data_IF_707182592228
#
_entry.id   IF_707182592228
#
_cell.length_a   1.000
_cell.length_b   1.000
_cell.length_c   1.000
_cell.angle_alpha   90.00
_cell.angle_beta   90.00
_cell.angle_gamma   90.00
#
_symmetry.space_group_name_H-M   'P 1'
#
loop_
_entity.id
_entity.type
_entity.pdbx_description
1 polymer ?
#
# COMPACT_ATOMS: atom_id res chain seq x y z
N UNK A 1 48.88 25.71 -29.59
CA UNK A 1 47.50 25.60 -30.85
C UNK A 1 47.23 24.14 -30.69
N UNK A 2 47.76 23.18 -30.81
CA UNK A 2 47.37 21.52 -30.44
C UNK A 2 46.46 21.26 -29.17
N UNK A 3 46.72 21.74 -27.92
CA UNK A 3 46.09 21.52 -26.98
C UNK A 3 44.63 21.67 -26.76
N UNK A 4 44.15 23.13 -27.40
CA UNK A 4 42.95 23.51 -27.76
C UNK A 4 42.38 22.70 -28.68
N UNK A 5 42.75 21.98 -29.63
CA UNK A 5 42.75 21.50 -30.64
C UNK A 5 42.03 19.63 -30.34
N UNK A 6 42.66 19.53 -29.36
CA UNK A 6 42.76 17.86 -28.70
C UNK A 6 41.69 18.42 -27.56
N UNK A 7 41.17 19.17 -27.16
CA UNK A 7 40.06 19.67 -26.36
C UNK A 7 38.62 19.53 -27.02
N UNK A 8 38.68 19.88 -28.26
CA UNK A 8 37.56 20.31 -28.89
C UNK A 8 37.25 19.05 -29.40
N UNK A 9 38.63 18.21 -30.03
CA UNK A 9 38.04 16.49 -30.52
C UNK A 9 37.51 16.16 -29.34
N UNK A 10 38.13 16.16 -28.07
CA UNK A 10 37.47 15.39 -26.88
C UNK A 10 35.99 15.56 -26.69
N UNK A 11 36.02 17.00 -26.59
CA UNK A 11 34.36 17.39 -26.45
C UNK A 11 33.66 17.25 -27.68
N UNK A 12 33.55 16.92 -28.92
CA UNK A 12 33.21 16.01 -29.84
C UNK A 12 32.71 15.20 -29.75
N UNK A 13 33.92 14.23 -28.79
CA UNK A 13 33.90 12.54 -28.93
C UNK A 13 33.30 12.16 -27.54
N UNK A 14 32.42 13.39 -26.83
CA UNK A 14 31.27 13.27 -25.59
C UNK A 14 30.06 12.96 -26.65
N UNK A 15 29.94 12.62 -27.09
CA UNK A 15 28.23 11.88 -27.42
C UNK A 15 27.89 12.11 -26.36
N UNK A 16 26.57 12.70 -26.30
CA UNK A 16 25.95 12.29 -24.86
C UNK A 16 25.82 10.83 -24.63
N UNK A 17 26.21 10.36 -24.06
CA UNK A 17 25.88 8.95 -23.32
C UNK A 17 24.58 9.28 -23.64
N UNK A 18 23.35 8.78 -24.28
CA UNK A 18 21.95 9.13 -23.97
C UNK A 18 21.97 8.55 -22.76
N UNK A 19 21.34 9.07 -21.76
CA UNK A 19 20.46 8.37 -20.46
C UNK A 19 19.48 7.33 -21.25
N UNK A 20 19.79 6.34 -20.95
CA UNK A 20 18.60 5.42 -21.25
C UNK A 20 17.34 5.86 -20.93
N UNK A 21 16.52 6.81 -21.00
CA UNK A 21 15.51 6.78 -20.59
C UNK A 21 14.31 5.93 -20.95
N UNK A 22 13.94 5.24 -19.85
CA UNK A 22 12.79 4.48 -20.56
C UNK A 22 11.65 5.17 -19.69
N UNK A 23 11.39 5.48 -21.52
CA UNK A 23 10.13 6.42 -21.98
C UNK A 23 8.78 5.52 -21.78
N UNK A 24 8.21 5.41 -20.78
CA UNK A 24 7.01 4.61 -20.92
C UNK A 24 5.65 5.34 -19.63
N UNK A 25 4.65 4.37 -20.01
CA UNK A 25 3.37 4.62 -19.68
C UNK A 25 2.87 3.94 -18.70
N UNK A 26 2.87 4.36 -17.21
CA UNK A 26 2.36 4.37 -16.68
C UNK A 26 0.24 4.31 -16.51
N UNK A 27 0.28 3.10 -16.85
CA UNK A 27 -1.59 2.93 -16.94
C UNK A 27 -1.84 2.92 -15.35
N UNK A 28 -1.96 3.64 -14.31
CA UNK A 28 -3.03 3.81 -13.43
C UNK A 28 -4.86 4.03 -13.01
N UNK A 29 -5.36 2.99 -12.70
CA UNK A 29 -6.67 2.77 -12.43
C UNK A 29 -6.87 2.70 -11.39
N UNK A 30 -7.85 4.23 -10.58
CA UNK A 30 -8.60 4.35 -9.21
C UNK A 30 -9.58 3.46 -9.40
N UNK A 31 -9.83 2.53 -8.57
CA UNK A 31 -10.68 2.02 -8.33
C UNK A 31 -11.47 2.69 -6.66
N UNK A 32 -12.79 3.11 -7.31
CA UNK A 32 -13.28 3.35 -5.85
C UNK A 32 -14.44 2.34 -5.15
N UNK A 33 -14.38 1.49 -4.21
CA UNK A 33 -15.55 0.73 -3.70
C UNK A 33 -16.32 1.50 -2.76
N UNK A 34 -17.73 1.26 -3.05
CA UNK A 34 -18.82 1.53 -2.28
C UNK A 34 -18.08 1.10 -0.58
N UNK A 35 -19.03 2.38 -0.22
CA UNK A 35 -18.48 1.72 1.73
C UNK A 35 -19.10 0.64 2.15
N UNK A 36 -17.80 -0.74 2.91
CA UNK A 36 -18.49 -1.84 3.43
C UNK A 36 -19.27 -1.61 4.40
N UNK A 37 -20.13 -2.27 4.77
CA UNK A 37 -21.39 -2.43 5.82
C UNK A 37 -20.48 -2.99 6.79
N UNK A 38 -20.36 -2.56 8.13
CA UNK A 38 -19.68 -3.11 9.30
C UNK A 38 -20.53 -3.64 10.60
N UNK A 39 -20.89 -4.94 10.63
CA UNK A 39 -22.14 -4.96 11.44
C UNK A 39 -21.36 -5.84 12.84
N UNK A 40 -21.70 -5.27 14.06
CA UNK A 40 -21.43 -6.01 15.31
C UNK A 40 -22.69 -7.01 15.27
N UNK A 41 -22.58 -8.42 15.71
CA UNK A 41 -24.15 -9.32 15.70
C UNK A 41 -22.75 -9.57 17.35
N UNK A 42 -24.46 -9.72 18.40
CA UNK A 42 -23.89 -9.67 19.64
C UNK A 42 -23.41 -11.10 19.85
N UNK A 43 -23.55 -11.95 18.86
CA UNK A 43 -23.03 -13.38 19.23
C UNK A 43 -21.36 -13.68 18.73
N UNK A 44 -21.18 -13.00 18.47
CA UNK A 44 -20.06 -13.22 17.32
C UNK A 44 -18.69 -12.00 17.83
N UNK A 45 -17.28 -12.58 17.86
CA UNK A 45 -16.24 -11.69 18.48
C UNK A 45 -15.85 -10.72 17.35
N UNK A 46 -16.05 -11.30 16.19
CA UNK A 46 -15.73 -10.10 15.23
C UNK A 46 -16.59 -9.70 14.59
N UNK A 47 -16.37 -8.44 14.10
CA UNK A 47 -17.24 -8.23 13.25
C UNK A 47 -17.55 -8.59 11.55
N UNK A 48 -18.67 -8.96 11.55
CA UNK A 48 -19.12 -9.26 10.33
C UNK A 48 -18.69 -7.52 9.14
N UNK A 49 -17.73 -8.12 8.16
CA UNK A 49 -17.87 -7.23 7.25
C UNK A 49 -18.37 -7.74 5.98
N UNK A 50 -19.29 -7.03 5.35
CA UNK A 50 -19.46 -6.94 3.66
C UNK A 50 -18.75 -5.99 2.94
N UNK A 51 -17.79 -5.99 2.04
CA UNK A 51 -17.53 -4.76 0.86
C UNK A 51 -18.26 -5.24 -0.67
N UNK A 52 -19.54 -6.24 -0.30
CA UNK A 52 -20.08 -5.77 -1.85
C UNK A 52 -19.38 -7.08 -2.25
N UNK A 53 -18.64 -8.20 -2.35
CA UNK A 53 -17.62 -9.07 -2.99
C UNK A 53 -16.52 -8.56 -3.29
N UNK A 54 -16.01 -7.54 -3.22
CA UNK A 54 -14.55 -6.49 -3.68
C UNK A 54 -13.67 -7.16 -2.53
N UNK A 55 -13.11 -8.46 -3.16
CA UNK A 55 -11.99 -9.04 -2.33
C UNK A 55 -10.69 -8.00 -2.09
N UNK A 56 -10.42 -7.54 -3.03
CA UNK A 56 -9.53 -6.61 -2.73
C UNK A 56 -9.63 -5.26 -1.58
N UNK A 57 -10.72 -4.84 -1.43
CA UNK A 57 -11.31 -4.17 -0.75
C UNK A 57 -11.67 -5.08 0.31
N UNK A 58 -11.98 -6.10 0.62
CA UNK A 58 -11.82 -6.56 2.09
C UNK A 58 -10.58 -5.98 2.97
N UNK A 59 -10.92 -5.68 4.40
CA UNK A 59 -10.00 -5.14 5.42
C UNK A 59 -9.28 -6.28 5.93
N UNK A 60 -7.78 -6.37 6.52
CA UNK A 60 -7.64 -7.07 7.52
C UNK A 60 -8.09 -7.07 8.83
N UNK A 61 -8.74 -8.14 9.03
CA UNK A 61 -9.46 -8.13 11.21
C UNK A 61 -8.63 -8.62 11.75
N UNK A 62 -8.25 -8.10 12.95
CA UNK A 62 -7.20 -8.64 13.78
C UNK A 62 -7.90 -8.91 15.31
N UNK A 63 -7.59 -9.58 16.09
CA UNK A 63 -7.81 -9.80 17.49
C UNK A 63 -6.62 -9.73 18.40
N UNK A 64 -6.56 -9.29 19.26
CA UNK A 64 -5.75 -9.16 20.44
C UNK A 64 -6.80 -8.90 22.02
N UNK A 65 -6.16 -10.35 22.84
CA UNK A 65 -6.82 -9.94 24.09
C UNK A 65 -6.10 -9.07 24.75
N UNK A 66 -6.53 -8.12 25.78
CA UNK A 66 -5.41 -7.36 26.16
C UNK A 66 -5.18 -7.37 27.80
N UNK A 67 -6.54 -7.74 28.06
CA UNK A 67 -7.05 -8.14 29.59
C UNK A 67 -7.50 -9.12 29.76
N UNK A 68 -7.21 -10.28 30.67
CA UNK A 68 -8.85 -11.39 31.16
C UNK A 68 -8.72 -10.76 32.94
N UNK A 69 -9.63 -10.71 32.93
CA UNK A 69 -10.22 -10.25 34.93
C UNK A 69 -11.26 -11.51 35.11
N UNK A 70 -10.15 -12.56 35.44
CA UNK A 70 -11.06 -13.73 36.17
C UNK A 70 -11.73 -13.61 37.18
N UNK A 71 -11.47 -12.54 38.04
CA UNK A 71 -12.55 -12.21 39.58
C UNK A 71 -13.75 -11.72 38.82
N UNK A 72 -14.35 -10.65 37.48
CA UNK A 72 -15.24 -10.92 36.43
C UNK A 72 -15.58 -11.29 35.80
N UNK A 73 -14.65 -12.47 35.39
CA UNK A 73 -14.76 -13.42 34.03
C UNK A 73 -14.86 -12.56 33.01
N UNK A 74 -14.42 -11.45 32.66
CA UNK A 74 -14.40 -10.03 31.90
C UNK A 74 -13.24 -10.49 30.85
N UNK A 75 -12.96 -10.57 29.71
CA UNK A 75 -11.74 -10.30 28.63
C UNK A 75 -12.08 -9.47 27.77
N UNK A 76 -11.26 -8.23 28.35
CA UNK A 76 -11.35 -7.11 27.06
C UNK A 76 -10.24 -7.63 25.95
N UNK A 77 -10.57 -7.12 24.92
CA UNK A 77 -10.20 -7.67 23.39
C UNK A 77 -10.47 -6.25 22.81
N UNK A 78 -8.85 -6.18 21.86
CA UNK A 78 -9.32 -5.10 20.56
C UNK A 78 -9.58 -5.91 19.59
N UNK A 79 -10.04 -5.04 18.74
CA UNK A 79 -10.75 -5.66 17.40
C UNK A 79 -10.07 -4.85 16.44
N UNK A 80 -8.92 -5.01 15.57
CA UNK A 80 -8.42 -4.09 14.52
C UNK A 80 -9.32 -3.87 13.22
N UNK A 81 -9.26 -3.69 12.48
CA UNK A 81 -9.90 -3.73 11.04
C UNK A 81 -9.18 -2.66 10.03
N UNK A 82 -8.07 -2.78 9.20
CA UNK A 82 -7.19 -2.22 8.79
C UNK A 82 -7.33 -2.49 6.96
N UNK A 83 -7.04 -1.33 6.18
CA UNK A 83 -7.15 -1.53 4.31
C UNK A 83 -5.62 -1.41 4.10
#
# INVERSE_FOLDING_TARGET
>A
MTRALLMAIGLAMAAPIGAATSTGSIAVTLTLFSRCDISRQSEQTLPSIDCGRHFSAQPRVTESVLKRDAKRRETSRLVTVEW
#
